data_IF_786040071921
#
_entry.id   IF_786040071921
#
_cell.length_a   1.000
_cell.length_b   1.000
_cell.length_c   1.000
_cell.angle_alpha   90.00
_cell.angle_beta   90.00
_cell.angle_gamma   90.00
#
_symmetry.space_group_name_H-M   'P 1'
#
loop_
_entity.id
_entity.type
_entity.pdbx_description
1 polymer ?
#
# COMPACT_ATOMS: atom_id res chain seq x y z
N UNK A 1 7.89 -8.71 4.55
CA UNK A 1 7.35 -9.00 3.47
C UNK A 1 5.75 -8.66 3.59
N UNK A 2 5.24 -7.28 2.82
CA UNK A 2 3.94 -7.06 2.78
C UNK A 2 3.14 -8.17 2.11
N UNK A 3 1.57 -7.84 2.58
CA UNK A 3 0.68 -8.65 2.16
C UNK A 3 0.01 -9.49 0.75
N UNK A 4 0.72 -7.99 0.07
CA UNK A 4 0.66 -7.68 -1.39
C UNK A 4 1.78 -8.79 -1.83
N UNK A 5 3.01 -8.63 -1.60
CA UNK A 5 3.99 -9.42 -1.83
C UNK A 5 3.76 -10.92 -1.43
N UNK A 6 2.90 -11.14 -0.66
CA UNK A 6 2.76 -12.38 0.26
C UNK A 6 2.15 -13.38 -0.91
N UNK A 7 0.63 -12.56 -1.37
CA UNK A 7 -0.58 -12.64 -2.11
C UNK A 7 0.40 -13.71 -3.30
N UNK A 8 1.20 -12.84 -4.01
CA UNK A 8 1.76 -14.09 -5.05
C UNK A 8 2.42 -15.34 -4.83
N UNK A 9 3.34 -15.18 -3.20
CA UNK A 9 4.18 -16.45 -3.27
C UNK A 9 2.70 -17.63 -2.73
N UNK A 10 2.11 -16.83 -2.08
CA UNK A 10 0.79 -17.86 -1.83
C UNK A 10 0.23 -18.58 -2.73
N UNK A 11 -0.33 -17.57 -3.81
CA UNK A 11 -0.93 -17.44 -4.39
C UNK A 11 -0.70 -19.12 -5.88
N UNK A 12 0.63 -19.34 -5.77
CA UNK A 12 1.67 -19.87 -6.79
C UNK A 12 1.87 -21.20 -5.36
N UNK A 13 2.04 -21.04 -4.82
CA UNK A 13 1.82 -22.71 -3.63
C UNK A 13 0.90 -23.27 -3.49
N UNK A 14 -0.57 -22.33 -3.41
CA UNK A 14 -2.11 -23.06 -3.64
C UNK A 14 -2.04 -23.76 -5.44
N UNK A 15 -1.58 -23.10 -6.20
CA UNK A 15 -1.70 -23.82 -7.61
C UNK A 15 -0.79 -24.86 -7.39
N UNK A 16 0.15 -25.00 -7.13
CA UNK A 16 1.18 -26.44 -6.81
C UNK A 16 0.69 -27.27 -6.10
N UNK A 17 0.33 -26.87 -5.02
CA UNK A 17 -0.71 -27.70 -3.86
C UNK A 17 -2.14 -28.48 -4.49
N UNK A 18 -2.74 -27.84 -5.07
CA UNK A 18 -4.09 -28.34 -5.71
C UNK A 18 -4.40 -28.44 -6.87
N UNK A 19 -3.29 -29.40 -7.76
CA UNK A 19 -3.58 -29.45 -9.11
C UNK A 19 -4.61 -30.39 -9.40
N UNK A 20 -5.65 -31.00 -8.60
CA UNK A 20 -6.50 -32.17 -9.02
C UNK A 20 -8.13 -32.04 -8.31
N UNK A 21 -8.55 -30.77 -7.99
CA UNK A 21 -9.77 -30.47 -7.22
C UNK A 21 -10.45 -29.52 -8.05
N UNK A 22 -12.06 -30.22 -8.40
CA UNK A 22 -12.95 -29.31 -9.26
C UNK A 22 -13.05 -28.38 -8.87
N UNK A 23 -13.43 -27.47 -9.51
CA UNK A 23 -13.59 -25.63 -9.05
C UNK A 23 -12.54 -24.71 -8.79
N UNK A 24 -11.19 -25.67 -8.70
CA UNK A 24 -9.57 -25.02 -8.71
C UNK A 24 -9.61 -23.61 -9.00
N UNK A 25 -9.97 -22.87 -9.72
CA UNK A 25 -9.55 -21.99 -10.78
C UNK A 25 -10.52 -20.62 -9.69
N UNK A 26 -11.86 -21.12 -9.40
CA UNK A 26 -12.70 -20.16 -8.61
C UNK A 26 -11.84 -19.93 -7.46
N UNK A 27 -12.15 -21.04 -6.94
CA UNK A 27 -11.31 -20.78 -5.15
C UNK A 27 -10.03 -19.90 -5.23
N UNK A 28 -9.15 -20.33 -6.20
CA UNK A 28 -7.57 -19.39 -5.95
C UNK A 28 -8.33 -18.00 -6.62
N UNK A 29 -8.65 -17.89 -7.73
CA UNK A 29 -9.53 -16.67 -7.93
C UNK A 29 -10.20 -15.62 -6.35
N UNK A 30 -11.06 -16.66 -6.26
CA UNK A 30 -11.45 -15.90 -4.64
C UNK A 30 -10.60 -15.77 -3.41
N UNK A 31 -9.40 -16.69 -2.95
CA UNK A 31 -8.75 -16.54 -2.24
C UNK A 31 -8.15 -14.96 -2.60
N UNK A 32 -7.25 -15.30 -3.73
CA UNK A 32 -6.53 -13.93 -4.13
C UNK A 32 -7.95 -12.64 -4.50
N UNK A 33 -9.19 -12.23 -4.60
CA UNK A 33 -9.87 -11.72 -3.78
C UNK A 33 -10.07 -11.22 -2.47
N UNK A 34 -9.89 -12.24 -1.84
CA UNK A 34 -10.33 -11.89 -0.69
C UNK A 34 -8.89 -11.14 0.28
N UNK A 35 -7.34 -11.77 -0.22
CA UNK A 35 -6.74 -10.91 0.04
C UNK A 35 -6.48 -9.30 -0.40
N UNK A 36 -7.39 -9.21 -1.56
CA UNK A 36 -7.14 -8.18 -1.80
C UNK A 36 -8.34 -7.06 -0.54
N UNK A 37 -9.29 -7.63 -0.24
CA UNK A 37 -9.76 -7.16 0.95
C UNK A 37 -9.11 -7.30 2.05
N UNK A 38 -8.18 -7.84 2.78
CA UNK A 38 -6.94 -7.61 3.41
C UNK A 38 -6.33 -6.52 3.74
N UNK A 39 -5.97 -6.42 2.33
CA UNK A 39 -5.38 -5.30 2.15
C UNK A 39 -5.73 -3.78 2.42
N UNK A 40 -6.74 -3.88 1.19
CA UNK A 40 -7.92 -2.14 1.66
C UNK A 40 -8.15 -2.46 3.14
N UNK A 41 -8.15 -3.85 4.04
CA UNK A 41 -8.21 -3.34 5.64
C UNK A 41 -6.99 -2.81 6.11
N UNK A 42 -5.99 -2.99 5.67
CA UNK A 42 -4.94 -2.78 6.51
C UNK A 42 -4.72 -0.84 5.79
N UNK A 43 -4.86 -1.03 4.32
CA UNK A 43 -4.51 0.23 4.32
C UNK A 43 -5.53 1.90 4.91
N UNK A 44 -6.76 0.80 5.55
CA UNK A 44 -8.25 2.09 6.02
C UNK A 44 -8.13 1.98 7.30
N UNK A 45 -7.06 0.96 7.75
CA UNK A 45 -7.13 0.68 9.45
C UNK A 45 -8.57 0.45 9.51
N UNK A 46 -9.22 -0.80 8.64
CA UNK A 46 -10.70 -1.41 9.73
C UNK A 46 -10.54 -2.59 9.09
N UNK A 47 -11.30 -3.13 9.99
CA UNK A 47 -11.51 -4.82 10.14
C UNK A 47 -12.57 -5.11 9.70
N UNK A 48 -12.97 -5.02 8.42
CA UNK A 48 -14.26 -5.03 7.75
C UNK A 48 -13.88 -6.92 7.70
N UNK A 49 -15.12 -7.83 8.16
CA UNK A 49 -15.11 -8.94 8.00
C UNK A 49 -15.34 -9.75 6.06
N UNK A 50 -14.86 -10.69 6.02
CA UNK A 50 -14.50 -11.00 4.87
C UNK A 50 -16.06 -12.65 4.80
N UNK A 51 -16.67 -12.30 3.91
CA UNK A 51 -17.65 -13.47 3.85
C UNK A 51 -18.03 -14.09 2.40
N UNK A 52 -17.56 -15.24 2.50
CA UNK A 52 -17.32 -16.41 1.24
C UNK A 52 -18.16 -17.43 1.32
N UNK A 53 -19.54 -16.77 -0.32
CA UNK A 53 -20.48 -16.92 -1.09
C UNK A 53 -20.11 -17.91 -2.00
N UNK A 54 -21.52 -18.92 -1.84
CA UNK A 54 -20.88 -20.07 -2.96
C UNK A 54 -22.41 -20.99 -2.30
N UNK A 55 -22.92 -21.75 -3.33
CA UNK A 55 -23.77 -22.44 -3.42
C UNK A 55 -23.37 -23.87 -2.99
N UNK A 56 -22.12 -24.21 -3.58
CA UNK A 56 -21.37 -25.42 -3.02
C UNK A 56 -20.28 -24.92 -2.31
N UNK A 57 -19.51 -25.86 -2.10
CA UNK A 57 -18.40 -26.08 -0.84
C UNK A 57 -17.20 -24.90 -1.19
N UNK A 58 -17.09 -24.33 -2.26
CA UNK A 58 -15.93 -23.18 -2.56
C UNK A 58 -15.15 -22.34 -1.88
N UNK A 59 -16.77 -21.89 -1.25
CA UNK A 59 -16.59 -20.63 0.01
C UNK A 59 -16.17 -21.13 1.40
N UNK A 60 -15.76 -22.56 1.73
CA UNK A 60 -15.18 -23.13 3.00
C UNK A 60 -14.40 -23.13 2.56
N UNK A 61 -13.81 -23.94 1.39
CA UNK A 61 -12.74 -24.03 0.98
C UNK A 61 -11.93 -23.31 0.91
N UNK A 62 -12.36 -22.20 0.33
CA UNK A 62 -11.45 -20.53 0.02
C UNK A 62 -10.86 -20.11 1.18
N UNK A 63 -11.81 -20.18 2.46
CA UNK A 63 -11.93 -19.20 3.29
C UNK A 63 -11.11 -20.69 4.38
N UNK A 64 -10.96 -21.61 4.60
CA UNK A 64 -9.36 -22.79 5.19
C UNK A 64 -8.36 -22.41 4.42
N UNK A 65 -8.29 -22.16 3.70
CA UNK A 65 -6.67 -22.06 2.52
C UNK A 65 -6.32 -20.56 3.20
N UNK A 66 -7.38 -19.32 3.43
CA UNK A 66 -6.80 -17.86 3.47
C UNK A 66 -6.59 -18.17 5.25
N UNK A 67 -7.39 -18.89 5.80
CA UNK A 67 -6.89 -18.78 7.39
C UNK A 67 -5.62 -19.22 7.44
N UNK A 68 -4.94 -20.24 7.00
CA UNK A 68 -3.52 -20.98 6.25
C UNK A 68 -2.41 -19.71 6.33
N UNK A 69 -2.80 -18.93 5.43
CA UNK A 69 -2.30 -17.56 4.45
C UNK A 69 -2.29 -16.40 6.33
N UNK A 70 -3.40 -16.67 6.81
CA UNK A 70 -2.93 -15.18 7.83
C UNK A 70 -2.76 -15.89 8.98
N UNK A 71 -2.62 -16.74 9.40
CA UNK A 71 -1.81 -17.79 10.46
C UNK A 71 -0.38 -17.49 10.36
N UNK A 72 0.17 -17.69 9.15
CA UNK A 72 1.55 -18.03 8.89
C UNK A 72 1.67 -16.19 8.89
N UNK A 73 0.99 -15.13 8.36
CA UNK A 73 1.22 -13.76 8.21
C UNK A 73 1.24 -13.26 9.34
N UNK A 74 0.56 -13.39 9.90
CA UNK A 74 -0.16 -12.48 11.43
C UNK A 74 0.50 -13.58 12.59
N UNK A 75 1.77 -13.93 12.44
CA UNK A 75 2.03 -15.20 13.77
C UNK A 75 1.87 -14.46 14.75
N UNK A 76 2.00 -13.40 15.45
CA UNK A 76 1.32 -12.70 16.83
C UNK A 76 0.11 -12.47 17.20
N UNK A 77 -0.85 -12.67 15.93
CA UNK A 77 -2.07 -13.12 16.46
C UNK A 77 -3.00 -14.21 16.43
N UNK A 78 -4.30 -14.16 17.42
CA UNK A 78 -4.94 -15.25 17.80
C UNK A 78 -5.15 -15.93 16.33
N UNK A 79 -5.25 -17.09 16.58
CA UNK A 79 -5.80 -18.17 15.34
C UNK A 79 -6.81 -18.16 15.31
N UNK A 80 -7.60 -18.21 16.46
CA UNK A 80 -9.02 -17.72 16.39
C UNK A 80 -9.46 -16.80 15.26
N UNK A 81 -8.93 -15.23 15.51
CA UNK A 81 -9.65 -14.78 14.76
C UNK A 81 -9.48 -14.69 13.01
N UNK A 82 -8.66 -15.61 12.87
CA UNK A 82 -9.03 -16.17 11.66
C UNK A 82 -9.80 -17.44 11.33
N UNK A 83 -10.52 -18.11 12.46
CA UNK A 83 -11.56 -18.90 11.99
C UNK A 83 -12.44 -18.96 11.45
N UNK A 84 -12.92 -19.61 10.46
CA UNK A 84 -13.68 -19.57 9.24
C UNK A 84 -15.61 -20.06 9.77
N UNK A 85 -16.38 -19.37 9.95
CA UNK A 85 -17.85 -19.33 10.89
C UNK A 85 -18.97 -19.71 9.78
N UNK A 86 -20.02 -20.17 10.37
CA UNK A 86 -20.79 -20.33 9.13
C UNK A 86 -21.61 -19.04 9.33
N UNK A 87 -21.99 -18.18 8.69
CA UNK A 87 -22.89 -17.02 8.87
C UNK A 87 -24.19 -16.92 8.19
N UNK A 88 -25.13 -17.37 9.41
CA UNK A 88 -26.41 -17.09 8.82
C UNK A 88 -27.28 -16.00 10.16
N UNK A 89 -28.16 -15.08 9.13
CA UNK A 89 -28.52 -14.25 10.01
C UNK A 89 -30.15 -13.82 9.89
N UNK A 90 -30.57 -13.73 10.84
CA UNK A 90 -32.20 -13.56 10.65
C UNK A 90 -32.40 -12.39 9.58
N UNK A 91 -33.44 -12.56 8.93
CA UNK A 91 -33.88 -12.17 7.75
C UNK A 91 -35.49 -11.17 8.21
N UNK A 92 -35.31 -10.88 9.33
CA UNK A 92 -36.89 -10.45 10.09
C UNK A 92 -36.53 -8.99 9.98
N UNK A 93 -35.51 -8.68 10.62
CA UNK A 93 -35.16 -7.17 10.62
C UNK A 93 -33.52 -6.68 10.59
N UNK A 94 -32.94 -5.43 10.40
CA UNK A 94 -31.85 -5.04 10.34
C UNK A 94 -30.70 -5.56 12.29
N UNK A 95 -32.03 -4.95 12.64
CA UNK A 95 -31.75 -5.12 14.28
C UNK A 95 -31.46 -6.42 14.98
N UNK A 96 -32.54 -7.31 14.87
CA UNK A 96 -32.46 -8.62 14.91
C UNK A 96 -31.36 -9.69 14.23
N UNK A 97 -30.76 -9.18 13.19
CA UNK A 97 -29.41 -9.22 12.29
C UNK A 97 -28.09 -9.23 12.94
N UNK A 98 -28.42 -7.56 13.35
CA UNK A 98 -27.42 -6.96 14.17
C UNK A 98 -27.14 -7.80 15.71
N UNK A 99 -27.74 -8.03 15.93
CA UNK A 99 -28.03 -8.79 17.68
C UNK A 99 -27.34 -10.37 17.21
N UNK A 100 -28.13 -10.79 16.51
CA UNK A 100 -27.41 -12.43 16.11
C UNK A 100 -25.78 -12.00 15.55
N UNK A 101 -25.56 -11.07 14.91
CA UNK A 101 -24.27 -10.46 14.73
C UNK A 101 -22.93 -10.40 16.22
N UNK A 102 -23.94 -9.80 16.75
CA UNK A 102 -23.05 -9.49 18.28
C UNK A 102 -23.09 -10.76 19.08
N UNK A 103 -23.98 -11.62 19.02
CA UNK A 103 -24.12 -12.93 19.96
C UNK A 103 -22.88 -13.54 19.43
N UNK A 104 -22.66 -13.85 18.19
CA UNK A 104 -21.72 -14.63 17.15
C UNK A 104 -20.39 -14.02 17.71
N UNK A 105 -20.21 -12.66 17.64
CA UNK A 105 -19.09 -12.08 17.93
C UNK A 105 -18.51 -11.91 19.44
N UNK A 106 -19.33 -12.34 20.35
CA UNK A 106 -19.22 -12.70 21.83
C UNK A 106 -18.53 -13.98 21.94
N UNK A 107 -18.92 -15.03 21.42
CA UNK A 107 -19.00 -16.32 21.53
C UNK A 107 -17.49 -16.73 20.33
N UNK A 108 -17.13 -16.10 19.72
CA UNK A 108 -16.29 -16.17 19.05
C UNK A 108 -15.82 -14.50 17.92
N UNK A 109 -14.44 -14.42 17.99
CA UNK A 109 -13.75 -13.38 17.32
C UNK A 109 -13.37 -13.78 15.69
N UNK A 110 -14.22 -13.77 14.89
CA UNK A 110 -13.64 -14.39 13.43
C UNK A 110 -14.05 -13.46 12.70
N UNK A 111 -13.08 -13.32 11.63
CA UNK A 111 -12.79 -12.21 10.85
C UNK A 111 -13.29 -13.09 9.21
N UNK A 112 -13.54 -14.25 8.85
CA UNK A 112 -13.93 -15.01 7.57
C UNK A 112 -15.21 -15.82 8.05
N UNK A 113 -16.07 -15.41 6.81
CA UNK A 113 -17.49 -15.69 7.52
C UNK A 113 -17.55 -16.81 5.75
N UNK A 114 -18.32 -17.52 5.99
CA UNK A 114 -18.63 -18.26 4.57
C UNK A 114 -20.79 -18.58 5.03
N UNK A 115 -20.97 -18.65 4.05
CA UNK A 115 -22.17 -18.40 3.56
C UNK A 115 -23.07 -19.36 2.30
N UNK A 116 -24.22 -19.88 2.51
CA UNK A 116 -24.81 -20.36 0.81
C UNK A 116 -25.47 -19.07 -0.05
N UNK A 117 -25.75 -18.22 0.56
CA UNK A 117 -26.09 -17.06 -0.03
C UNK A 117 -26.13 -16.14 0.67
N UNK A 118 -26.46 -15.00 -0.25
CA UNK A 118 -26.28 -13.13 -0.17
C UNK A 118 -27.69 -13.14 0.82
N UNK A 119 -28.75 -13.85 0.63
CA UNK A 119 -29.86 -13.81 1.32
C UNK A 119 -30.20 -14.14 3.03
N UNK A 120 -28.62 -14.99 3.29
CA UNK A 120 -28.11 -15.48 4.81
C UNK A 120 -27.94 -13.62 5.56
N UNK A 121 -27.74 -12.57 5.07
CA UNK A 121 -26.78 -11.82 5.65
C UNK A 121 -27.43 -10.37 4.98
N UNK A 122 -28.47 -10.58 4.13
CA UNK A 122 -28.97 -9.50 3.06
C UNK A 122 -29.49 -8.18 4.40
N UNK A 123 -30.07 -8.33 5.48
CA UNK A 123 -30.28 -7.71 6.23
C UNK A 123 -29.49 -6.70 7.39
N UNK A 124 -28.02 -7.10 7.14
CA UNK A 124 -26.89 -5.95 7.67
C UNK A 124 -26.84 -4.96 6.97
N UNK A 125 -26.86 -4.12 7.78
CA UNK A 125 -26.49 -2.87 7.34
C UNK A 125 -25.47 -2.27 5.95
N UNK A 126 -25.15 -1.80 4.59
CA UNK A 126 -24.50 -1.79 3.89
C UNK A 126 -22.99 -1.28 4.23
N UNK A 127 -22.09 -1.77 3.08
CA UNK A 127 -20.74 -1.54 3.55
C UNK A 127 -20.01 -1.86 4.93
N UNK A 128 -20.71 -3.42 5.64
CA UNK A 128 -20.17 -3.19 6.72
C UNK A 128 -19.58 -4.62 6.63
N UNK A 129 -19.29 -5.16 5.20
CA UNK A 129 -18.74 -6.61 5.55
C UNK A 129 -18.34 -6.54 3.59
N UNK A 130 -17.12 -6.83 3.66
CA UNK A 130 -16.75 -7.60 2.37
C UNK A 130 -17.13 -8.83 1.93
N UNK A 131 -17.34 -8.88 0.40
CA UNK A 131 -18.30 -10.50 0.10
C UNK A 131 -17.53 -10.74 -1.16
N UNK A 132 -16.77 -12.05 -1.07
CA UNK A 132 -16.22 -12.50 -1.81
C UNK A 132 -17.54 -13.78 -2.54
N UNK A 133 -18.16 -13.55 -3.77
CA UNK A 133 -18.92 -14.23 -4.40
C UNK A 133 -18.84 -14.98 -5.68
N UNK A 134 -19.15 -16.59 -5.45
CA UNK A 134 -18.76 -17.87 -6.45
C UNK A 134 -19.88 -18.01 -7.26
N UNK A 135 -20.97 -17.95 -6.89
CA UNK A 135 -22.46 -17.91 -7.59
C UNK A 135 -22.48 -17.72 -9.26
N UNK A 136 -21.55 -16.44 -9.69
CA UNK A 136 -21.21 -16.60 -10.83
C UNK A 136 -20.28 -17.39 -11.55
N UNK A 137 -20.29 -17.10 -12.94
CA UNK A 137 -19.57 -17.43 -14.10
C UNK A 137 -18.21 -17.00 -13.34
N UNK A 138 -17.72 -15.84 -12.73
CA UNK A 138 -16.31 -15.64 -12.61
C UNK A 138 -16.67 -15.00 -11.04
N UNK A 139 -15.30 -15.63 -10.27
CA UNK A 139 -15.49 -14.88 -8.65
C UNK A 139 -15.52 -13.57 -8.88
N UNK A 140 -16.39 -12.75 -8.08
CA UNK A 140 -16.57 -11.14 -7.66
C UNK A 140 -16.55 -10.76 -6.43
N UNK A 141 -15.58 -9.52 -5.89
CA UNK A 141 -15.60 -9.16 -4.84
C UNK A 141 -16.32 -7.44 -4.45
N UNK A 142 -16.67 -7.67 -3.41
CA UNK A 142 -17.42 -5.90 -3.24
C UNK A 142 -18.07 -5.98 -2.00
N UNK A 143 -18.84 -5.44 -1.32
CA UNK A 143 -19.34 -4.73 0.14
C UNK A 143 -20.89 -5.08 0.28
N UNK A 144 -21.61 -5.61 1.13
CA UNK A 144 -22.52 -6.07 1.36
C UNK A 144 -23.52 -5.18 0.91
N UNK A 145 -24.73 -5.29 0.73
CA UNK A 145 -25.59 -4.22 0.13
C UNK A 145 -26.87 -4.53 1.18
N UNK A 146 -27.87 -3.45 2.23
CA UNK A 146 -29.05 -3.67 2.88
C UNK A 146 -29.81 -4.03 1.67
N UNK A 147 -30.78 -4.90 2.18
CA UNK A 147 -31.96 -5.92 1.96
C UNK A 147 -31.92 -6.10 0.11
N UNK A 148 -30.58 -6.14 -0.35
CA UNK A 148 -29.90 -6.54 -1.20
C UNK A 148 -29.69 -8.04 -1.98
N UNK A 149 -30.07 -8.43 -2.88
CA UNK A 149 -28.95 -10.01 -2.41
C UNK A 149 -28.07 -9.55 -3.80
N UNK A 150 -27.41 -8.75 -4.31
CA UNK A 150 -26.49 -8.15 -4.47
C UNK A 150 -25.21 -6.97 -3.60
N UNK A 151 -23.73 -7.52 -4.66
CA UNK A 151 -22.98 -6.55 -3.58
C UNK A 151 -22.75 -5.63 -4.25
N UNK A 152 -21.93 -4.44 -3.81
CA UNK A 152 -21.31 -3.17 -4.25
C UNK A 152 -20.14 -3.62 -5.47
N UNK A 153 -20.26 -4.12 -6.32
CA UNK A 153 -18.59 -4.65 -6.90
C UNK A 153 -17.41 -3.56 -6.92
N UNK A 154 -16.11 -3.98 -6.50
CA UNK A 154 -14.99 -3.38 -6.32
C UNK A 154 -14.17 -4.26 -7.59
N UNK A 155 -13.47 -3.25 -8.26
CA UNK A 155 -13.22 -3.34 -9.67
C UNK A 155 -11.48 -3.39 -9.20
N UNK A 156 -11.21 -2.51 -8.07
CA UNK A 156 -9.68 -2.39 -7.51
C UNK A 156 -8.91 -4.03 -7.78
N UNK A 157 -8.01 -4.35 -8.17
CA UNK A 157 -7.15 -5.58 -8.09
C UNK A 157 -5.33 -5.38 -7.78
N UNK A 158 -5.06 -5.82 -6.43
CA UNK A 158 -3.54 -5.66 -6.15
C UNK A 158 -2.79 -6.35 -6.80
N UNK A 159 -3.09 -7.40 -7.87
CA UNK A 159 -2.37 -7.94 -8.71
C UNK A 159 -1.38 -7.89 -9.45
N UNK A 160 -1.14 -6.50 -10.15
CA UNK A 160 -0.12 -6.10 -10.78
C UNK A 160 -0.21 -4.58 -11.38
N UNK A 161 -1.81 -4.20 -11.62
CA UNK A 161 -2.04 -3.10 -12.29
C UNK A 161 -1.56 -1.63 -12.15
N UNK A 162 -1.18 -0.68 -12.73
CA UNK A 162 0.03 0.22 -12.38
C UNK A 162 0.30 0.42 -11.18
N UNK A 163 1.32 0.02 -10.61
CA UNK A 163 1.65 1.06 -9.43
C UNK A 163 1.73 2.43 -9.27
N UNK A 164 2.38 3.26 -10.85
CA UNK A 164 2.19 4.29 -10.88
C UNK A 164 0.99 4.97 -11.02
N UNK A 165 -0.10 4.33 -11.40
CA UNK A 165 -1.65 4.87 -11.00
C UNK A 165 -1.87 5.17 -8.96
N UNK A 166 -1.25 4.07 -8.68
CA UNK A 166 -1.21 4.56 -6.89
C UNK A 166 -0.85 5.56 -6.18
N UNK A 167 0.96 5.61 -6.92
CA UNK A 167 1.36 6.92 -6.44
C UNK A 167 0.97 7.94 -6.98
N UNK A 168 1.31 8.19 -8.56
CA UNK A 168 1.13 9.50 -9.10
C UNK A 168 -0.43 9.60 -9.63
N UNK A 169 -1.23 8.87 -9.36
CA UNK A 169 -2.59 9.13 -10.18
C UNK A 169 -3.35 9.86 -8.66
N UNK A 170 -3.31 10.06 -7.72
CA UNK A 170 -3.99 10.77 -6.71
C UNK A 170 -2.96 12.02 -6.17
N UNK A 171 -4.10 13.09 -6.08
CA UNK A 171 -4.91 13.89 -5.76
C UNK A 171 -5.84 14.83 -6.61
N UNK A 172 -6.87 14.28 -6.75
CA UNK A 172 -8.11 14.69 -7.92
C UNK A 172 -7.98 15.30 -9.52
N UNK A 173 -7.24 13.82 -10.18
CA UNK A 173 -7.98 14.32 -11.43
C UNK A 173 -9.01 14.04 -11.82
N UNK A 174 -9.94 15.28 -12.10
CA UNK A 174 -11.63 15.08 -12.42
C UNK A 174 -11.47 13.67 -13.29
N UNK A 175 -12.48 13.55 -13.70
CA UNK A 175 -12.24 12.06 -14.31
C UNK A 175 -12.41 12.88 -16.25
N UNK A 176 -12.76 13.80 -15.82
CA UNK A 176 -12.97 15.13 -17.49
C UNK A 176 -11.61 14.89 -18.25
N UNK A 177 -10.14 15.14 -16.70
CA UNK A 177 -8.88 15.31 -17.45
C UNK A 177 -7.99 13.93 -17.66
N UNK A 178 -8.55 12.76 -16.60
CA UNK A 178 -7.92 11.46 -16.92
C UNK A 178 -7.77 11.03 -18.60
N UNK A 179 -9.19 11.35 -19.15
CA UNK A 179 -9.54 11.23 -20.64
C UNK A 179 -8.67 11.95 -21.57
N UNK A 180 -7.66 13.28 -20.93
CA UNK A 180 -7.31 13.87 -21.90
C UNK A 180 -5.68 13.97 -21.33
N UNK A 181 -5.48 12.94 -20.83
CA UNK A 181 -4.11 12.52 -20.64
C UNK A 181 -3.44 12.11 -21.63
N UNK A 182 -2.36 12.72 -22.32
CA UNK A 182 -1.23 12.20 -23.63
C UNK A 182 0.29 11.77 -22.35
N UNK A 183 0.03 10.37 -22.50
CA UNK A 183 1.35 10.14 -21.88
C UNK A 183 1.09 9.31 -20.59
N UNK A 184 2.26 8.90 -20.21
CA UNK A 184 2.06 7.84 -18.61
C UNK A 184 2.31 9.02 -16.99
N UNK A 185 1.14 8.38 -16.51
CA UNK A 185 1.11 9.55 -15.09
C UNK A 185 2.00 9.38 -14.31
N UNK A 186 3.79 9.30 -14.29
CA UNK A 186 4.79 9.85 -13.99
C UNK A 186 4.98 10.86 -14.90
N UNK A 187 4.63 10.91 -16.27
CA UNK A 187 4.98 11.92 -16.72
C UNK A 187 4.51 13.47 -16.99
N UNK A 188 3.23 12.95 -16.16
CA UNK A 188 1.95 14.32 -15.58
C UNK A 188 2.85 15.13 -14.12
N UNK A 189 3.14 13.82 -13.50
CA UNK A 189 4.08 14.52 -12.10
C UNK A 189 5.24 14.94 -12.64
N UNK A 190 6.17 14.48 -13.49
CA UNK A 190 7.27 16.01 -14.33
C UNK A 190 6.22 16.97 -14.58
N UNK A 191 5.57 17.00 -15.80
CA UNK A 191 5.12 18.29 -16.07
C UNK A 191 4.60 19.14 -14.67
N UNK A 192 4.05 18.70 -13.70
CA UNK A 192 3.57 19.43 -12.03
C UNK A 192 4.78 19.85 -11.91
N UNK A 193 6.44 19.25 -11.94
CA UNK A 193 7.30 19.22 -11.37
C UNK A 193 8.06 20.41 -12.17
N UNK A 194 7.70 20.85 -13.46
CA UNK A 194 7.65 21.69 -14.35
C UNK A 194 6.87 22.90 -14.10
N UNK A 195 5.54 22.94 -13.18
CA UNK A 195 4.72 23.75 -12.99
C UNK A 195 5.24 24.13 -11.74
N UNK A 196 6.14 23.53 -10.98
CA UNK A 196 6.23 24.04 -9.19
C UNK A 196 5.42 23.93 -8.43
N UNK A 197 4.30 23.02 -8.87
CA UNK A 197 3.59 21.63 -7.71
C UNK A 197 4.22 20.75 -7.22
N UNK A 198 4.28 21.10 -5.76
CA UNK A 198 4.91 19.84 -4.73
C UNK A 198 4.04 19.11 -4.38
N UNK A 199 3.83 17.44 -4.32
CA UNK A 199 3.18 16.98 -3.75
C UNK A 199 3.68 16.07 -3.31
N UNK A 200 3.14 15.18 -1.67
CA UNK A 200 3.83 13.71 -1.07
C UNK A 200 3.65 13.12 -2.06
N UNK A 201 4.94 12.31 -2.47
CA UNK A 201 4.32 10.51 -3.02
C UNK A 201 4.25 9.43 -2.56
N UNK A 202 2.88 9.12 -2.33
CA UNK A 202 2.57 7.98 -1.77
C UNK A 202 3.01 6.97 -2.02
N UNK A 203 3.56 5.89 -0.95
CA UNK A 203 3.71 4.46 -1.47
C UNK A 203 2.37 3.64 -1.50
N UNK A 204 2.79 3.23 -3.26
CA UNK A 204 1.32 2.23 -3.32
C UNK A 204 0.54 1.26 -1.99
N UNK A 205 -0.80 1.18 -2.42
CA UNK A 205 -1.50 0.63 -1.00
C UNK A 205 -0.39 -0.90 -1.01
N UNK A 206 -0.59 -1.05 0.46
CA UNK A 206 0.11 -2.01 0.86
C UNK A 206 1.43 -2.03 0.76
N UNK A 207 2.09 -1.12 0.52
CA UNK A 207 3.77 -1.11 0.58
C UNK A 207 4.28 -0.07 1.46
N UNK A 208 5.06 0.36 1.52
CA UNK A 208 6.14 0.50 2.21
C UNK A 208 7.44 1.31 1.68
N UNK A 209 8.34 2.39 1.62
CA UNK A 209 9.22 2.98 1.15
C UNK A 209 10.44 1.41 1.52
N UNK A 210 11.26 1.53 0.94
CA UNK A 210 12.81 0.50 1.67
C UNK A 210 13.96 2.02 2.51
N UNK A 211 14.17 1.97 3.74
CA UNK A 211 15.06 2.62 4.55
C UNK A 211 16.78 1.98 4.24
N UNK A 212 17.48 2.33 3.95
CA UNK A 212 17.62 2.96 2.69
C UNK A 212 17.13 2.35 1.22
N UNK A 213 16.83 3.23 0.28
CA UNK A 213 16.15 3.11 -1.07
C UNK A 213 17.90 2.91 -1.74
N UNK A 214 18.10 1.99 -2.74
CA UNK A 214 19.35 1.47 -3.22
C UNK A 214 18.87 1.16 -4.34
N UNK A 215 19.99 0.66 -5.72
CA UNK A 215 19.46 -0.04 -6.79
C UNK A 215 18.91 -1.25 -7.19
N UNK A 216 19.04 -1.67 -5.84
CA UNK A 216 18.22 -2.88 -5.70
C UNK A 216 16.90 -2.73 -5.13
N UNK A 217 15.98 -1.46 -4.62
CA UNK A 217 15.21 -1.23 -4.70
C UNK A 217 14.05 -1.01 -5.65
N UNK A 218 13.08 -1.77 -5.50
CA UNK A 218 11.81 -1.77 -6.84
C UNK A 218 11.50 -0.30 -7.70
N UNK A 219 11.36 -0.69 -8.45
CA UNK A 219 11.46 0.84 -9.82
C UNK A 219 10.37 1.81 -9.45
N UNK A 220 9.27 1.69 -8.54
CA UNK A 220 8.53 2.66 -8.52
C UNK A 220 9.08 3.51 -7.06
N UNK A 221 10.07 3.19 -6.44
CA UNK A 221 10.35 3.65 -5.22
C UNK A 221 11.78 4.87 -5.79
N UNK A 222 12.32 4.43 -7.04
CA UNK A 222 13.14 5.01 -8.23
C UNK A 222 12.87 6.18 -8.75
N UNK A 223 11.35 5.70 -9.58
CA UNK A 223 10.41 6.39 -9.74
C UNK A 223 10.10 7.77 -8.77
N UNK A 224 9.41 7.58 -7.76
CA UNK A 224 9.25 8.68 -6.49
C UNK A 224 10.84 9.83 -6.51
N UNK A 225 12.04 8.66 -6.17
CA UNK A 225 12.67 9.65 -5.82
C UNK A 225 13.21 10.57 -6.87
N UNK A 226 13.43 9.97 -8.38
CA UNK A 226 13.60 10.72 -9.03
C UNK A 226 12.78 11.92 -9.82
N UNK A 227 11.24 11.74 -9.24
CA UNK A 227 10.02 12.78 -9.34
C UNK A 227 10.46 13.84 -8.13
N UNK A 228 11.16 13.59 -7.04
CA UNK A 228 11.10 14.73 -5.74
C UNK A 228 12.70 15.22 -6.50
N UNK A 229 13.45 14.81 -7.15
CA UNK A 229 14.69 15.27 -7.00
C UNK A 229 15.11 15.93 -8.52
N UNK A 230 13.86 15.98 -9.14
CA UNK A 230 13.23 16.64 -10.64
C UNK A 230 12.97 18.62 -10.08
N UNK A 231 12.43 18.30 -9.17
CA UNK A 231 11.77 19.56 -8.13
C UNK A 231 13.00 20.02 -7.70
N UNK A 232 13.44 19.49 -7.10
CA UNK A 232 14.21 19.52 -6.10
C UNK A 232 15.87 20.60 -7.20
N UNK A 233 15.97 20.27 -8.59
CA UNK A 233 16.76 20.38 -9.28
C UNK A 233 16.47 21.14 -10.49
N UNK A 234 14.93 22.17 -10.29
CA UNK A 234 13.87 23.27 -10.53
C UNK A 234 14.64 23.93 -9.55
N UNK A 235 13.93 23.96 -8.40
CA UNK A 235 14.27 25.13 -7.38
C UNK A 235 15.59 25.76 -7.20
N UNK A 236 16.18 24.34 -7.09
CA UNK A 236 17.90 24.82 -6.94
C UNK A 236 18.45 25.41 -8.10
N UNK A 237 18.21 25.08 -9.39
CA UNK A 237 18.72 24.86 -10.70
C UNK A 237 19.89 24.74 -10.70
N UNK A 238 20.19 23.44 -10.76
CA UNK A 238 21.43 22.59 -10.20
C UNK A 238 21.59 21.75 -12.11
N UNK A 239 20.72 22.11 -13.11
CA UNK A 239 21.62 21.09 -13.98
C UNK A 239 21.16 19.49 -13.49
N UNK A 240 20.34 19.10 -12.54
CA UNK A 240 19.97 18.27 -12.57
C UNK A 240 19.55 17.50 -13.76
N UNK A 241 19.81 15.62 -14.05
CA UNK A 241 19.62 14.66 -15.20
C UNK A 241 20.12 13.20 -14.46
N UNK A 242 19.07 13.16 -13.33
CA UNK A 242 19.06 11.54 -12.93
C UNK A 242 17.79 10.72 -13.32
N UNK A 243 18.04 9.62 -13.39
CA UNK A 243 16.56 8.71 -14.08
C UNK A 243 16.97 7.43 -13.14
N UNK A 244 15.90 6.27 -13.29
CA UNK A 244 15.47 5.35 -12.98
C UNK A 244 16.79 4.16 -13.36
N UNK A 245 17.34 4.42 -14.27
CA UNK A 245 18.61 3.25 -15.21
C UNK A 245 19.43 2.68 -13.91
N UNK A 246 19.69 1.77 -14.20
CA UNK A 246 20.87 0.87 -13.22
C UNK A 246 22.00 1.56 -12.95
N UNK A 247 22.50 2.49 -14.12
CA UNK A 247 23.76 3.07 -14.20
C UNK A 247 23.67 4.35 -13.42
N UNK A 248 22.90 5.15 -13.41
CA UNK A 248 22.22 5.93 -12.82
C UNK A 248 21.96 6.09 -11.52
N UNK A 249 21.70 4.72 -10.51
CA UNK A 249 21.83 4.15 -9.42
C UNK A 249 22.97 3.58 -8.99
N UNK A 250 24.23 3.84 -9.60
CA UNK A 250 25.20 3.01 -9.03
C UNK A 250 25.82 4.13 -8.03
N UNK A 251 26.66 3.62 -6.49
CA UNK A 251 26.96 3.96 -5.62
C UNK A 251 26.27 5.13 -5.19
N UNK A 252 24.76 5.21 -5.12
CA UNK A 252 23.84 5.64 -5.31
C UNK A 252 22.96 5.10 -3.53
N UNK A 253 22.69 5.77 -2.19
CA UNK A 253 21.86 5.48 -1.94
C UNK A 253 20.93 6.64 -0.86
N UNK A 254 19.89 6.19 -1.21
CA UNK A 254 18.78 7.53 -0.68
C UNK A 254 18.21 6.84 0.47
N UNK A 255 18.37 8.10 1.36
CA UNK A 255 17.91 8.20 2.46
C UNK A 255 16.07 8.65 2.45
N UNK A 256 15.27 8.27 2.60
CA UNK A 256 13.78 8.78 2.28
C UNK A 256 13.37 9.96 3.66
N UNK A 257 12.52 10.66 3.37
CA UNK A 257 12.31 11.63 4.78
C UNK A 257 10.80 11.01 4.27
N UNK A 258 9.81 10.53 5.07
CA UNK A 258 8.73 9.68 5.37
C UNK A 258 7.58 10.89 6.17
N UNK A 259 6.54 10.76 5.54
CA UNK A 259 5.09 10.87 6.50
C UNK A 259 4.29 10.42 6.49
N UNK A 260 3.29 9.78 7.11
CA UNK A 260 1.90 9.32 7.02
C UNK A 260 0.84 10.22 6.62
N UNK A 261 0.32 10.27 5.43
CA UNK A 261 -0.56 11.42 5.02
C UNK A 261 -1.85 10.46 4.77
N UNK A 262 -3.21 10.86 5.48
CA UNK A 262 -4.54 11.06 5.06
C UNK A 262 -4.96 10.99 3.58
N UNK A 263 -5.63 9.99 2.50
CA UNK A 263 -5.48 10.61 1.61
C UNK A 263 -7.28 10.84 1.32
N UNK A 264 -7.46 11.69 0.93
CA UNK A 264 -8.70 12.55 0.46
C UNK A 264 -9.79 11.45 0.24
N UNK A 265 -10.08 11.19 -0.89
CA UNK A 265 -10.22 9.88 -1.92
C UNK A 265 -10.55 8.90 -1.26
N UNK A 266 -9.44 8.09 -0.55
CA UNK A 266 -9.59 6.67 -0.25
C UNK A 266 -10.02 6.75 1.28
N UNK A 267 -9.56 7.57 1.72
CA UNK A 267 -9.71 7.30 3.41
C UNK A 267 -8.40 6.37 3.88
N UNK A 268 -7.51 6.01 3.17
CA UNK A 268 -6.37 5.49 3.05
C UNK A 268 -5.52 5.57 3.87
N UNK A 269 -4.82 5.72 5.12
CA UNK A 269 -3.39 6.35 5.60
C UNK A 269 -2.32 5.86 4.63
N UNK A 270 -1.36 6.45 3.98
CA UNK A 270 -0.48 6.10 3.24
C UNK A 270 0.78 6.60 3.33
N UNK A 271 2.12 5.98 3.71
CA UNK A 271 3.40 6.77 3.94
C UNK A 271 3.94 7.27 2.47
N UNK A 272 4.15 8.58 2.42
CA UNK A 272 4.28 9.11 1.71
C UNK A 272 6.02 9.33 1.87
N UNK A 273 6.48 9.74 0.59
CA UNK A 273 7.89 10.75 0.29
C UNK A 273 7.44 11.79 0.74
N UNK A 274 7.38 12.62 1.53
CA UNK A 274 8.34 14.21 1.61
C UNK A 274 9.49 14.81 1.30
N UNK A 275 10.54 14.45 0.37
CA UNK A 275 11.81 14.35 1.25
C UNK A 275 12.59 13.17 0.50
N UNK A 276 14.33 13.70 0.50
CA UNK A 276 15.23 12.82 0.30
C UNK A 276 16.31 13.41 1.09
N UNK A 277 17.33 12.25 1.11
CA UNK A 277 18.88 12.40 1.22
C UNK A 277 19.68 11.71 0.25
N UNK A 278 20.61 11.83 -0.30
CA UNK A 278 21.00 11.08 -1.59
C UNK A 278 22.89 11.16 -0.67
N UNK A 279 23.19 10.08 -0.55
CA UNK A 279 24.75 9.53 -0.48
C UNK A 279 25.12 9.38 -1.70
N UNK A 280 26.32 9.63 -1.86
CA UNK A 280 27.20 8.63 -3.01
C UNK A 280 28.02 8.33 -2.20
N UNK A 281 28.60 6.78 -2.66
CA UNK A 281 29.57 5.62 -2.21
C UNK A 281 30.56 5.33 -3.22
N UNK A 282 31.25 6.18 -3.78
CA UNK A 282 32.20 5.75 -4.85
C UNK A 282 33.19 4.58 -4.12
N UNK A 283 33.28 3.88 -4.95
CA UNK A 283 34.62 2.55 -4.30
C UNK A 283 35.84 3.04 -4.04
N UNK A 284 36.28 4.18 -4.63
CA UNK A 284 37.50 4.96 -4.59
C UNK A 284 37.68 6.84 -4.32
N UNK A 285 36.83 6.34 -3.18
CA UNK A 285 36.68 7.82 -2.70
C UNK A 285 35.92 8.01 -1.01
N UNK A 286 35.85 8.84 -0.96
CA UNK A 286 35.20 8.98 0.84
C UNK A 286 33.66 9.06 0.24
N UNK A 287 32.88 9.02 1.44
CA UNK A 287 31.34 8.37 0.84
C UNK A 287 30.67 10.20 1.32
N UNK A 288 29.47 10.99 0.22
CA UNK A 288 29.57 12.15 0.00
C UNK A 288 27.72 12.34 0.72
N UNK A 289 27.75 13.47 1.23
CA UNK A 289 26.18 13.36 0.72
C UNK A 289 25.75 14.65 -0.48
N UNK A 290 25.33 14.28 -1.25
CA UNK A 290 25.20 14.99 -2.82
C UNK A 290 24.05 15.53 -2.64
N UNK A 291 22.88 15.47 -2.05
CA UNK A 291 21.95 16.21 -2.05
C UNK A 291 21.02 16.18 -0.67
N UNK A 292 20.04 17.19 -0.55
CA UNK A 292 19.24 16.99 1.22
C UNK A 292 17.93 18.13 0.54
N UNK A 293 16.73 17.55 0.29
CA UNK A 293 15.58 18.25 0.18
C UNK A 293 14.44 17.97 0.79
N UNK A 294 13.89 19.05 1.26
CA UNK A 294 12.43 18.45 2.33
C UNK A 294 11.41 19.52 1.51
N UNK A 295 10.36 19.16 1.54
CA UNK A 295 9.11 19.35 1.27
C UNK A 295 8.70 20.75 1.90
N UNK A 296 8.40 22.07 1.91
CA UNK A 296 8.37 22.96 2.00
C UNK A 296 7.48 23.18 3.32
N UNK A 297 6.15 22.73 3.71
CA UNK A 297 5.32 22.30 4.21
C UNK A 297 5.81 21.46 5.81
N UNK A 298 6.84 20.25 5.44
CA UNK A 298 7.26 19.51 6.50
C UNK A 298 9.02 19.65 6.97
N UNK A 299 9.48 21.57 6.46
CA UNK A 299 10.31 22.07 6.77
C UNK A 299 10.66 21.96 8.75
N UNK A 300 11.58 21.85 9.14
CA UNK A 300 11.70 22.57 10.39
C UNK A 300 10.98 21.72 11.55
N UNK A 301 10.86 20.46 11.24
CA UNK A 301 9.88 19.43 12.16
C UNK A 301 10.73 18.23 12.76
N UNK A 302 12.23 18.82 12.37
CA UNK A 302 13.65 18.09 13.32
C UNK A 302 14.05 16.82 11.97
N UNK A 303 13.31 16.80 10.64
CA UNK A 303 13.30 15.17 10.27
C UNK A 303 14.68 15.06 9.87
N UNK A 304 15.10 16.47 8.81
CA UNK A 304 17.11 16.11 8.40
C UNK A 304 17.87 15.85 9.69
N UNK A 305 17.51 16.51 11.21
CA UNK A 305 18.57 16.54 12.01
C UNK A 305 18.63 14.48 12.77
N UNK A 306 17.19 14.15 12.40
CA UNK A 306 17.50 12.72 13.03
C UNK A 306 17.83 11.80 11.84
N UNK A 307 17.75 12.16 10.64
CA UNK A 307 18.44 11.13 9.30
C UNK A 307 19.96 11.42 9.33
N UNK A 308 20.38 13.14 9.43
CA UNK A 308 21.74 13.53 9.96
C UNK A 308 22.42 12.70 10.91
N UNK A 309 21.65 12.12 11.97
CA UNK A 309 22.17 11.77 12.95
C UNK A 309 22.35 9.95 12.86
N UNK A 310 21.80 9.45 12.00
CA UNK A 310 21.64 7.94 11.55
C UNK A 310 22.84 7.63 10.20
N UNK A 311 22.77 9.24 9.29
CA UNK A 311 24.46 9.40 8.71
C UNK A 311 25.38 9.00 8.89
N UNK A 312 25.71 9.75 10.14
CA UNK A 312 26.48 9.66 11.37
C UNK A 312 27.19 8.57 11.70
N UNK A 313 25.97 8.30 12.19
CA UNK A 313 26.72 6.40 12.29
C UNK A 313 27.09 5.82 11.41
N UNK A 314 26.46 5.48 10.07
CA UNK A 314 26.36 4.72 9.19
C UNK A 314 28.17 4.97 8.60
N UNK A 315 27.95 6.31 8.23
CA UNK A 315 29.23 6.53 7.48
C UNK A 315 30.12 7.43 8.11
N UNK A 316 29.99 8.02 9.43
CA UNK A 316 30.90 8.67 10.34
C UNK A 316 31.07 10.25 9.43
N UNK A 317 31.92 10.41 9.75
CA UNK A 317 32.11 12.19 9.48
C UNK A 317 31.89 11.97 7.78
N UNK A 318 31.23 12.52 6.63
CA UNK A 318 31.16 13.02 5.27
C UNK A 318 31.23 14.57 4.99
N UNK A 319 31.61 14.81 3.73
CA UNK A 319 31.57 15.77 3.46
C UNK A 319 30.42 16.10 2.97
N UNK A 320 29.74 17.54 2.51
CA UNK A 320 28.57 17.79 2.29
C UNK A 320 29.10 18.42 0.41
N UNK A 321 27.94 17.95 -0.39
CA UNK A 321 28.39 18.44 -1.88
C UNK A 321 27.44 20.04 -2.13
N UNK A 322 28.66 20.72 -2.52
CA UNK A 322 27.78 22.72 -2.52
C UNK A 322 27.07 22.82 -1.62
N UNK A 323 27.22 23.31 -0.27
CA UNK A 323 26.19 23.46 0.56
C UNK A 323 25.75 24.87 0.65
N UNK A 324 24.62 24.74 0.22
CA UNK A 324 24.23 26.44 0.27
C UNK A 324 23.88 26.73 1.78
N UNK A 325 23.33 28.23 1.63
CA UNK A 325 23.49 28.80 2.98
C UNK A 325 22.51 28.04 4.09
N UNK A 326 21.56 27.59 3.97
CA UNK A 326 21.06 26.73 4.96
C UNK A 326 21.71 25.90 5.62
N UNK A 327 21.94 24.86 4.17
CA UNK A 327 22.65 23.66 4.85
C UNK A 327 24.23 23.99 6.07
N UNK A 328 25.06 25.07 5.10
CA UNK A 328 25.89 25.62 6.02
C UNK A 328 25.66 25.91 7.43
N UNK A 329 24.55 26.83 7.75
CA UNK A 329 23.97 27.08 8.51
C UNK A 329 23.68 25.92 9.80
N UNK A 330 22.95 25.04 8.81
CA UNK A 330 22.45 23.49 9.68
C UNK A 330 24.28 22.62 10.64
N UNK A 331 24.46 22.44 9.38
CA UNK A 331 25.93 22.14 9.89
C UNK A 331 26.57 22.94 11.03
N UNK A 332 27.47 23.91 10.95
CA UNK A 332 27.64 24.58 11.92
C UNK A 332 26.99 24.69 12.85
N UNK A 333 25.68 24.44 13.49
CA UNK A 333 24.67 24.32 14.36
C UNK A 333 25.11 22.90 15.27
N UNK A 334 25.10 21.81 14.26
CA UNK A 334 25.43 20.68 14.68
C UNK A 334 26.81 20.45 15.25
N UNK A 335 28.26 20.99 14.48
CA UNK A 335 29.00 21.22 15.21
C UNK A 335 29.16 21.88 16.52
N UNK A 336 28.61 22.85 16.21
CA UNK A 336 28.29 23.25 18.18
C UNK A 336 27.60 22.70 19.48
N UNK A 337 26.67 21.77 19.24
CA UNK A 337 26.07 20.68 19.93
C UNK A 337 26.55 19.14 19.78
N UNK A 338 27.66 19.53 20.03
CA UNK A 338 29.01 18.55 20.39
C UNK A 338 29.70 19.15 21.31
#
# INVERSE_FOLDING_TARGET
>A
MTLRKKKETFILKIRDKYQDTYNKDKVIQGISLAIDCLIENEATQEDKPIIFVSYGDENKHAAKLLKELCVEHYSSTSSELFDYEMLNLPNSSAEDALLKLVEICRCRTSLFYWADAISWFKTLPSNTMHVINFNGSKVIRGVNQQDRESITIKKKSFNTNPLNEEHFGLINLHKSISDSIDGSLSDLFYEEALGLIIRPIPAPTGYKYNNPITIDSPNWQKEACVAIRRYQGKECQDGFKWDTSNNAWENVVVYPILEDILMIDSQEIRECLIGQVTMVTPENADTYLSTAWIHPFYRRRGKLSKIWNELINIYGKFEVEEPNSNMQSFIAKKLISK
#
